data_IF_626331998770
#
_entry.id   IF_626331998770
#
_cell.length_a   1.000
_cell.length_b   1.000
_cell.length_c   1.000
_cell.angle_alpha   90.00
_cell.angle_beta   90.00
_cell.angle_gamma   90.00
#
_symmetry.space_group_name_H-M   'P 1'
#
loop_
_entity.id
_entity.type
_entity.pdbx_description
1 polymer ?
#
# COMPACT_ATOMS: atom_id res chain seq x y z
N UNK A 1 0.36 4.52 -4.94
CA UNK A 1 -1.08 4.47 -5.75
C UNK A 1 -0.55 5.65 -6.98
N UNK A 2 -1.67 5.59 -8.08
CA UNK A 2 -1.05 6.24 -9.29
C UNK A 2 -1.58 7.94 -8.88
N UNK A 3 -2.16 8.00 -7.30
CA UNK A 3 -3.21 9.01 -7.36
C UNK A 3 -2.41 10.88 -7.13
N UNK A 4 -1.02 10.57 -7.09
CA UNK A 4 -0.22 11.28 -7.07
C UNK A 4 -0.64 12.42 -8.86
N UNK A 5 -0.62 11.67 -9.48
CA UNK A 5 -0.98 12.31 -11.04
C UNK A 5 -2.21 11.92 -11.75
N UNK A 6 -3.27 10.96 -11.04
CA UNK A 6 -4.56 10.63 -11.84
C UNK A 6 -5.44 10.48 -10.34
N UNK A 7 -6.19 11.85 -10.11
CA UNK A 7 -6.67 12.34 -8.90
C UNK A 7 -7.56 10.87 -8.08
N UNK A 8 -8.46 10.68 -9.27
CA UNK A 8 -9.09 9.32 -8.90
C UNK A 8 -8.94 8.21 -9.37
N UNK A 9 -7.93 7.52 -8.84
CA UNK A 9 -7.16 6.78 -9.24
C UNK A 9 -7.70 5.23 -8.15
N UNK A 10 -8.12 4.16 -8.64
CA UNK A 10 -9.05 3.28 -8.02
C UNK A 10 -8.22 1.83 -8.49
N UNK A 11 -8.76 0.72 -7.62
CA UNK A 11 -8.18 -0.25 -7.91
C UNK A 11 -8.91 -1.28 -9.64
N UNK A 12 -8.07 -1.31 -10.29
CA UNK A 12 -8.72 -2.19 -11.25
C UNK A 12 -9.51 -2.84 -11.31
N UNK A 13 -9.21 -4.24 -10.34
CA UNK A 13 -10.03 -4.74 -10.35
C UNK A 13 -10.95 -5.28 -9.04
N UNK A 14 -12.18 -5.74 -9.00
CA UNK A 14 -13.21 -5.62 -8.08
C UNK A 14 -12.53 -6.31 -6.39
N UNK A 15 -12.91 -5.77 -5.79
CA UNK A 15 -12.46 -6.84 -4.36
C UNK A 15 -13.56 -6.73 -3.27
N UNK A 16 -14.35 -7.87 -2.92
CA UNK A 16 -15.68 -7.75 -1.65
C UNK A 16 -16.83 -6.93 -2.63
N UNK A 17 -16.68 -6.43 -4.06
CA UNK A 17 -17.76 -5.91 -5.09
C UNK A 17 -17.64 -4.58 -4.91
N UNK A 18 -16.13 -3.95 -4.67
CA UNK A 18 -15.96 -2.47 -4.54
C UNK A 18 -14.52 -2.77 -5.24
N UNK A 19 -14.40 -0.77 -5.79
CA UNK A 19 -13.09 -0.53 -6.36
C UNK A 19 -11.82 -0.01 -5.68
N UNK A 20 -12.69 0.34 -4.40
CA UNK A 20 -12.56 0.90 -3.45
C UNK A 20 -10.89 0.33 -2.64
N UNK A 21 -9.66 1.11 -2.68
CA UNK A 21 -8.61 0.06 -1.88
C UNK A 21 -8.94 -0.17 -0.77
N UNK A 22 -8.61 -1.80 -0.39
CA UNK A 22 -8.92 -2.63 0.52
C UNK A 22 -8.51 -2.03 2.06
N UNK A 23 -9.36 -1.98 2.90
CA UNK A 23 -8.86 -1.59 4.40
C UNK A 23 -8.47 -2.85 4.81
N UNK A 24 -7.51 -3.15 5.97
CA UNK A 24 -7.03 -4.13 6.92
C UNK A 24 -7.60 -5.48 6.80
N UNK A 25 -9.17 -4.94 7.13
CA UNK A 25 -10.22 -5.78 7.75
C UNK A 25 -10.63 -6.86 6.20
N UNK A 26 -10.73 -6.17 4.78
CA UNK A 26 -11.45 -6.86 4.06
C UNK A 26 -10.17 -7.71 3.42
N UNK A 27 -8.63 -7.09 3.56
CA UNK A 27 -7.56 -8.03 3.25
C UNK A 27 -7.63 -9.08 4.17
N UNK A 28 -7.66 -8.96 5.63
CA UNK A 28 -7.93 -10.62 6.01
C UNK A 28 -9.15 -11.14 5.70
N UNK A 29 -10.35 -10.69 5.64
CA UNK A 29 -10.97 -11.60 5.05
C UNK A 29 -10.82 -12.38 3.73
N UNK A 30 -10.42 -11.47 2.73
CA UNK A 30 -10.26 -12.00 1.74
C UNK A 30 -8.96 -13.26 1.84
N UNK A 31 -8.06 -12.98 2.54
CA UNK A 31 -7.05 -14.00 2.38
C UNK A 31 -7.86 -15.32 3.67
N UNK A 32 -8.51 -15.04 4.20
CA UNK A 32 -8.88 -16.59 4.94
C UNK A 32 -10.31 -16.99 4.13
N UNK A 33 -11.17 -15.96 3.86
CA UNK A 33 -11.91 -16.61 2.92
C UNK A 33 -11.53 -16.77 1.11
N UNK A 34 -10.69 -16.45 0.95
CA UNK A 34 -10.76 -16.42 -0.75
C UNK A 34 -9.48 -17.62 -0.81
N UNK A 35 -8.47 -17.48 -0.10
CA UNK A 35 -7.40 -17.67 -0.27
C UNK A 35 -6.95 -19.08 0.88
N UNK A 36 -7.98 -19.40 1.82
CA UNK A 36 -7.88 -20.26 2.65
C UNK A 36 -6.80 -20.81 3.65
N UNK A 37 -6.13 -19.10 4.05
CA UNK A 37 -5.12 -19.04 4.85
C UNK A 37 -5.42 -18.64 6.90
N UNK A 38 -4.55 -18.90 7.08
CA UNK A 38 -4.81 -19.04 8.68
C UNK A 38 -4.57 -16.93 9.03
N UNK A 39 -5.46 -17.08 10.05
CA UNK A 39 -4.98 -15.16 10.47
C UNK A 39 -3.66 -14.83 11.09
N UNK A 40 -3.11 -15.88 11.24
CA UNK A 40 -1.38 -16.11 11.12
C UNK A 40 -0.60 -15.87 10.05
N UNK A 41 -1.21 -16.55 9.44
CA UNK A 41 -0.47 -16.26 8.06
C UNK A 41 -0.78 -15.06 6.97
N UNK A 42 -1.82 -14.63 7.17
CA UNK A 42 -2.45 -13.37 6.35
C UNK A 42 -1.50 -12.28 7.18
N UNK A 43 -1.02 -11.99 8.45
CA UNK A 43 -0.61 -11.40 9.45
C UNK A 43 1.06 -11.22 8.66
N UNK A 44 1.47 -11.93 8.58
CA UNK A 44 2.98 -12.75 8.24
C UNK A 44 3.02 -11.75 6.58
N UNK A 45 2.05 -12.08 5.62
CA UNK A 45 2.01 -11.44 4.45
C UNK A 45 1.62 -10.29 4.77
N UNK A 46 1.20 -9.63 5.20
CA UNK A 46 0.86 -8.19 5.39
C UNK A 46 2.17 -7.47 5.86
N UNK A 47 2.67 -8.20 7.12
CA UNK A 47 3.86 -7.23 7.52
C UNK A 47 4.69 -7.92 6.48
N UNK A 48 5.46 -8.50 5.89
CA UNK A 48 6.19 -8.40 4.37
C UNK A 48 6.09 -7.46 3.51
N UNK A 49 4.77 -7.40 3.26
CA UNK A 49 4.44 -6.23 2.19
C UNK A 49 4.64 -5.04 3.03
N UNK A 50 4.34 -4.63 4.24
CA UNK A 50 4.91 -3.56 5.02
C UNK A 50 6.13 -3.45 4.76
N UNK A 51 7.30 -4.58 5.05
CA UNK A 51 8.42 -3.97 5.23
C UNK A 51 9.50 -4.09 4.08
N UNK A 52 8.39 -4.42 2.92
CA UNK A 52 9.09 -3.90 1.49
C UNK A 52 8.79 -2.70 1.37
N UNK A 53 7.86 -2.02 1.50
CA UNK A 53 7.24 -0.98 1.20
C UNK A 53 8.36 -0.01 1.92
N UNK A 54 8.61 -0.08 3.62
CA UNK A 54 9.46 0.68 4.16
C UNK A 54 10.79 0.40 3.68
N UNK A 55 11.68 -0.33 3.01
CA UNK A 55 12.48 -0.16 2.16
C UNK A 55 12.64 0.22 0.82
N UNK A 56 11.47 0.20 -0.07
CA UNK A 56 11.74 0.94 -1.10
C UNK A 56 11.14 2.47 -0.87
N UNK A 57 10.60 2.76 0.20
CA UNK A 57 10.60 4.20 0.83
C UNK A 57 11.72 4.94 0.97
N UNK A 58 12.34 4.24 1.99
CA UNK A 58 14.40 4.60 2.06
C UNK A 58 14.82 4.76 0.81
N UNK A 59 14.63 4.08 -0.13
CA UNK A 59 15.26 4.26 -1.94
C UNK A 59 15.04 5.13 -2.46
N UNK A 60 13.61 5.85 -2.39
CA UNK A 60 12.88 6.79 -2.88
C UNK A 60 13.70 8.10 -2.03
N UNK A 61 13.41 8.08 -0.69
CA UNK A 61 14.75 8.91 -0.03
C UNK A 61 15.28 9.52 -0.83
N UNK A 62 16.21 8.76 -0.31
CA UNK A 62 17.51 8.45 -1.46
C UNK A 62 17.81 9.02 -2.95
N UNK A 63 17.12 8.18 -3.12
CA UNK A 63 16.73 9.16 -4.81
C UNK A 63 16.44 10.78 -4.82
N UNK A 64 15.28 10.98 -3.99
CA UNK A 64 15.06 12.10 -3.91
C UNK A 64 16.18 13.15 -3.29
N UNK A 65 17.25 12.89 -2.74
CA UNK A 65 18.40 13.52 -1.94
C UNK A 65 19.15 13.93 -3.02
N UNK A 66 19.64 13.04 -4.34
CA UNK A 66 20.26 13.04 -5.07
C UNK A 66 19.81 13.63 -6.24
N UNK A 67 18.56 13.74 -6.36
CA UNK A 67 17.81 14.15 -7.23
C UNK A 67 16.70 15.31 -7.44
N UNK A 68 17.19 16.70 -6.81
CA UNK A 68 16.17 17.47 -6.73
C UNK A 68 15.13 18.04 -7.54
N UNK A 69 15.38 17.63 -8.45
CA UNK A 69 14.30 18.00 -9.65
C UNK A 69 12.55 16.99 -9.53
N UNK A 70 13.09 16.11 -8.84
CA UNK A 70 12.46 15.04 -8.46
C UNK A 70 11.49 14.90 -7.17
N UNK A 71 12.23 15.95 -6.18
CA UNK A 71 11.82 15.78 -4.77
C UNK A 71 10.28 15.88 -4.45
N UNK A 72 9.42 17.06 -5.74
CA UNK A 72 8.13 17.66 -5.11
C UNK A 72 7.01 15.97 -5.68
N UNK A 73 7.88 15.49 -6.91
CA UNK A 73 6.59 14.34 -7.55
C UNK A 73 6.97 13.13 -6.61
N UNK A 74 8.49 13.26 -5.61
CA UNK A 74 8.86 11.85 -5.03
C UNK A 74 8.28 12.14 -3.39
N UNK A 75 8.07 13.16 -3.27
CA UNK A 75 7.52 13.76 -2.14
C UNK A 75 6.04 13.40 -2.00
N UNK A 76 5.21 13.54 -3.49
CA UNK A 76 3.61 12.92 -2.97
C UNK A 76 3.88 11.62 -3.07
N UNK A 77 4.45 10.42 -4.12
CA UNK A 77 4.60 9.49 -3.49
C UNK A 77 4.77 8.64 -2.46
N UNK A 78 6.25 9.26 -1.34
CA UNK A 78 5.69 8.66 -0.51
C UNK A 78 4.65 9.05 0.39
N UNK A 79 4.37 10.11 0.39
CA UNK A 79 3.00 10.56 0.93
C UNK A 79 1.56 9.57 0.91
N UNK A 80 1.35 9.37 -0.45
CA UNK A 80 0.44 8.27 -0.86
C UNK A 80 0.88 6.92 -0.56
N UNK A 81 2.04 6.27 -0.48
CA UNK A 81 2.28 5.53 0.10
C UNK A 81 2.28 5.29 1.58
N UNK A 82 2.18 5.95 2.77
CA UNK A 82 2.44 6.28 4.20
C UNK A 82 0.52 6.04 4.05
N UNK A 83 -0.16 6.49 3.43
CA UNK A 83 -1.63 6.78 3.36
C UNK A 83 -2.11 4.85 3.00
N UNK A 84 -1.85 4.97 1.95
CA UNK A 84 -2.05 3.25 1.74
C UNK A 84 -1.63 2.10 2.84
N UNK A 85 0.02 2.40 3.33
CA UNK A 85 0.28 1.42 4.10
C UNK A 85 -0.67 1.48 5.19
N UNK A 86 -1.28 2.87 6.19
CA UNK A 86 -1.98 3.00 7.09
C UNK A 86 -3.18 2.36 7.54
N UNK A 87 -3.89 2.74 5.87
CA UNK A 87 -5.05 2.10 5.56
C UNK A 87 -5.23 0.81 5.57
N UNK A 88 -4.22 0.10 5.15
CA UNK A 88 -4.11 -1.42 4.26
C UNK A 88 -3.28 -2.73 5.24
N UNK A 89 -2.41 -1.95 5.64
CA UNK A 89 -1.14 -2.61 6.44
C UNK A 89 -1.45 -2.93 7.66
N UNK A 90 -1.83 -1.73 8.47
CA UNK A 90 -1.88 -1.35 9.45
C UNK A 90 -3.03 -2.03 10.43
N UNK A 91 -3.18 -2.69 11.33
CA UNK A 91 -4.38 -3.14 12.10
C UNK A 91 -5.08 -1.69 12.78
N UNK A 92 -6.47 -1.48 12.43
CA UNK A 92 -6.90 -0.69 12.67
C UNK A 92 -7.74 -0.57 14.51
#
# INVERSE_FOLDING_TARGET
>A
TTSVYIKTDSMALLLGGSKAWPKYKMLMRFGRSACNLTESRCNELLQQVAHGMEVAMGEMAEYIKANRRFAEIGGAMLDQWKLGMARSLLKD
#
